data_IF_554424744370
#
_entry.id   IF_554424744370
#
_cell.length_a   1.000
_cell.length_b   1.000
_cell.length_c   1.000
_cell.angle_alpha   90.00
_cell.angle_beta   90.00
_cell.angle_gamma   90.00
#
_symmetry.space_group_name_H-M   'P 1'
#
loop_
_entity.id
_entity.type
_entity.pdbx_description
1 polymer ?
#
# COMPACT_ATOMS: atom_id res chain seq x y z
N UNK A 1 2.54 41.90 -39.35
CA UNK A 1 3.21 40.29 -39.61
C UNK A 1 4.21 40.23 -39.13
N UNK A 2 5.48 41.28 -39.49
CA UNK A 2 6.69 41.02 -38.86
C UNK A 2 7.12 40.37 -37.99
N UNK A 3 6.54 41.04 -36.51
CA UNK A 3 6.41 40.97 -35.27
C UNK A 3 5.92 39.49 -34.30
N UNK A 4 5.22 38.99 -35.22
CA UNK A 4 4.43 37.33 -34.88
C UNK A 4 5.45 36.56 -35.37
N UNK A 5 6.18 36.53 -36.92
CA UNK A 5 7.10 35.39 -37.20
C UNK A 5 8.10 35.36 -36.46
N UNK A 6 8.47 36.05 -36.03
CA UNK A 6 9.86 36.55 -35.01
C UNK A 6 9.57 35.62 -33.88
N UNK A 7 8.31 36.26 -33.26
CA UNK A 7 8.37 35.37 -31.78
C UNK A 7 7.89 33.79 -32.37
N UNK A 8 7.48 33.51 -33.04
CA UNK A 8 6.83 31.77 -33.73
C UNK A 8 8.63 31.36 -33.61
N UNK A 9 9.42 32.45 -34.71
CA UNK A 9 10.77 31.49 -35.08
C UNK A 9 11.44 31.46 -33.77
N UNK A 10 11.35 32.06 -32.02
CA UNK A 10 12.18 32.58 -30.92
C UNK A 10 11.68 31.19 -30.42
N UNK A 11 10.25 31.16 -30.29
CA UNK A 11 9.46 30.07 -29.60
C UNK A 11 10.10 28.46 -30.14
N UNK A 12 10.31 28.48 -31.68
CA UNK A 12 10.49 26.93 -32.28
C UNK A 12 12.33 26.68 -31.54
N UNK A 13 12.86 27.84 -31.51
CA UNK A 13 14.33 27.88 -31.49
C UNK A 13 14.63 27.44 -29.68
N UNK A 14 13.92 28.01 -29.00
CA UNK A 14 13.96 27.31 -27.49
C UNK A 14 13.05 26.32 -27.39
N UNK A 15 12.16 25.71 -27.91
CA UNK A 15 11.83 24.45 -28.35
C UNK A 15 12.86 23.37 -28.65
N UNK A 16 13.55 23.76 -29.79
CA UNK A 16 14.31 22.94 -30.58
C UNK A 16 15.70 22.71 -29.25
N UNK A 17 15.71 23.49 -29.03
CA UNK A 17 16.98 23.48 -27.51
C UNK A 17 16.63 22.72 -26.32
N UNK A 18 15.49 22.63 -26.04
CA UNK A 18 14.83 21.68 -24.83
C UNK A 18 14.54 20.34 -25.56
N UNK A 19 14.42 19.79 -26.56
CA UNK A 19 14.24 18.77 -27.40
C UNK A 19 15.77 18.11 -27.21
N UNK A 20 17.02 18.81 -27.70
CA UNK A 20 18.09 18.84 -27.72
C UNK A 20 18.79 18.34 -25.78
N UNK A 21 18.03 18.80 -25.55
CA UNK A 21 18.94 18.99 -23.76
C UNK A 21 17.77 17.74 -23.53
N UNK A 22 16.68 17.26 -23.71
CA UNK A 22 15.95 16.06 -23.15
C UNK A 22 16.80 14.74 -24.23
N UNK A 23 17.17 15.04 -25.00
CA UNK A 23 17.79 13.66 -26.09
C UNK A 23 19.37 13.61 -24.93
N UNK A 24 20.06 14.26 -24.65
CA UNK A 24 21.51 14.11 -24.18
C UNK A 24 20.91 13.53 -22.45
N UNK A 25 19.50 13.97 -22.11
CA UNK A 25 19.60 13.39 -20.60
C UNK A 25 18.63 12.09 -21.05
N UNK A 26 18.30 11.48 -21.91
CA UNK A 26 17.97 10.30 -21.97
C UNK A 26 18.97 9.44 -22.70
N UNK A 27 20.06 9.91 -23.53
CA UNK A 27 21.47 9.29 -23.44
C UNK A 27 22.32 8.67 -22.06
N UNK A 28 22.14 9.80 -21.28
CA UNK A 28 22.46 9.82 -19.62
C UNK A 28 22.04 8.58 -19.29
N UNK A 29 20.11 8.72 -19.24
CA UNK A 29 19.99 7.78 -18.44
C UNK A 29 20.20 6.34 -18.73
N UNK A 30 20.40 6.20 -20.22
CA UNK A 30 20.48 4.90 -21.07
C UNK A 30 21.69 4.17 -20.32
N UNK A 31 22.96 5.29 -20.34
CA UNK A 31 24.30 4.84 -20.14
C UNK A 31 24.51 4.77 -18.21
N UNK A 32 23.68 5.24 -17.46
CA UNK A 32 23.17 4.86 -16.15
C UNK A 32 24.05 5.93 -15.65
N UNK A 33 24.75 7.10 -16.22
CA UNK A 33 25.41 8.73 -15.89
C UNK A 33 24.51 9.51 -15.13
N UNK A 34 23.70 8.76 -13.88
CA UNK A 34 23.32 9.83 -12.93
C UNK A 34 23.52 11.48 -12.76
N UNK A 35 24.68 11.34 -12.37
CA UNK A 35 25.33 12.59 -12.38
C UNK A 35 24.97 13.83 -13.67
N UNK A 36 25.30 13.39 -14.55
CA UNK A 36 24.95 13.86 -16.03
C UNK A 36 23.87 14.19 -16.31
N UNK A 37 22.87 12.60 -16.12
CA UNK A 37 21.43 13.14 -16.30
C UNK A 37 20.53 14.57 -15.34
N UNK A 38 21.15 14.58 -13.88
CA UNK A 38 20.26 15.29 -13.13
C UNK A 38 21.41 16.63 -13.53
N UNK A 39 22.48 16.91 -14.26
CA UNK A 39 22.70 18.52 -14.34
C UNK A 39 21.96 18.85 -15.65
N UNK A 40 21.62 17.68 -16.65
CA UNK A 40 20.85 18.14 -17.99
C UNK A 40 19.64 18.57 -17.86
N UNK A 41 18.78 17.69 -16.61
CA UNK A 41 17.73 17.90 -16.34
C UNK A 41 17.15 18.87 -15.58
N UNK A 42 18.00 19.74 -14.63
CA UNK A 42 18.03 20.90 -14.17
C UNK A 42 17.97 21.84 -15.19
N UNK A 43 19.10 21.72 -16.20
CA UNK A 43 19.11 22.51 -17.09
C UNK A 43 17.44 23.02 -18.25
N UNK A 44 17.27 21.54 -18.34
CA UNK A 44 15.93 21.37 -19.33
C UNK A 44 14.46 21.96 -18.75
N UNK A 45 14.69 22.18 -17.24
CA UNK A 45 13.88 23.13 -16.22
C UNK A 45 13.79 24.23 -16.49
N UNK A 46 14.81 24.85 -16.39
CA UNK A 46 14.85 25.96 -16.51
C UNK A 46 14.76 26.90 -17.88
N UNK A 47 14.89 25.81 -18.73
CA UNK A 47 14.15 26.22 -20.42
C UNK A 47 12.92 26.19 -20.79
N UNK A 48 12.45 25.13 -19.81
CA UNK A 48 11.26 25.17 -19.70
C UNK A 48 10.32 26.12 -19.14
N UNK A 49 10.63 26.71 -17.96
CA UNK A 49 10.18 27.93 -17.83
C UNK A 49 10.34 29.05 -18.31
N UNK A 50 10.88 29.00 -18.86
CA UNK A 50 11.55 30.23 -20.11
C UNK A 50 10.68 29.86 -21.09
N UNK A 51 10.55 28.97 -21.84
CA UNK A 51 9.81 29.08 -22.86
C UNK A 51 7.95 29.08 -22.22
N UNK A 52 7.71 28.57 -21.16
CA UNK A 52 6.58 29.01 -20.52
C UNK A 52 6.06 30.65 -20.20
N UNK A 53 7.31 31.00 -19.90
CA UNK A 53 6.91 32.69 -19.49
C UNK A 53 7.10 32.93 -20.85
N UNK A 54 7.76 32.92 -21.85
CA UNK A 54 7.68 33.26 -23.26
C UNK A 54 5.74 33.26 -24.08
N UNK A 55 6.17 31.70 -23.65
CA UNK A 55 4.58 31.54 -24.27
C UNK A 55 3.55 32.09 -23.58
N UNK A 56 3.66 32.44 -22.49
CA UNK A 56 2.48 33.55 -21.56
C UNK A 56 1.82 34.85 -22.07
N UNK A 57 3.32 35.73 -22.50
CA UNK A 57 3.66 37.03 -22.45
C UNK A 57 3.73 37.24 -24.30
N UNK A 58 3.21 35.87 -24.69
CA UNK A 58 3.46 36.28 -26.08
C UNK A 58 1.74 36.13 -26.99
N UNK A 59 1.57 36.85 -28.25
CA UNK A 59 -0.02 35.70 -28.57
C UNK A 59 0.32 34.54 -29.09
N UNK A 60 1.31 33.64 -28.70
CA UNK A 60 1.13 32.29 -28.73
C UNK A 60 0.47 32.07 -27.71
N UNK A 61 0.33 32.32 -26.45
CA UNK A 61 -0.61 31.94 -25.10
C UNK A 61 -2.00 31.28 -25.26
N UNK A 62 -2.84 31.18 -26.89
CA UNK A 62 -3.84 30.65 -27.15
C UNK A 62 -3.84 29.52 -28.59
N UNK A 63 -2.66 29.41 -28.76
CA UNK A 63 -2.37 28.98 -30.01
C UNK A 63 -2.11 26.93 -29.74
N UNK A 64 -3.21 26.43 -30.10
CA UNK A 64 -3.23 25.27 -29.86
C UNK A 64 -2.36 24.22 -30.23
N UNK A 65 -1.55 24.53 -31.31
CA UNK A 65 -0.16 23.80 -31.54
C UNK A 65 1.00 24.12 -30.87
N UNK A 66 1.43 25.67 -30.52
CA UNK A 66 2.49 26.10 -28.97
C UNK A 66 1.67 24.82 -27.77
N UNK A 67 0.57 25.02 -27.23
CA UNK A 67 0.32 24.59 -26.68
C UNK A 67 0.27 23.36 -25.83
N UNK A 68 0.17 22.36 -27.65
CA UNK A 68 0.73 20.91 -27.60
C UNK A 68 2.07 20.80 -27.48
N UNK A 69 2.89 21.16 -27.57
CA UNK A 69 4.12 21.35 -28.33
C UNK A 69 4.55 21.42 -26.52
N UNK A 70 4.50 22.34 -26.11
CA UNK A 70 4.76 22.51 -24.62
C UNK A 70 4.41 21.42 -23.58
N UNK A 71 3.04 20.82 -23.60
CA UNK A 71 2.54 19.30 -23.15
C UNK A 71 3.57 18.78 -23.33
N UNK A 72 4.01 18.24 -24.73
CA UNK A 72 4.28 17.49 -25.27
C UNK A 72 6.46 17.43 -24.23
N UNK A 73 6.70 18.99 -24.68
CA UNK A 73 8.43 18.65 -23.67
C UNK A 73 7.85 18.21 -21.95
N UNK A 74 6.79 19.24 -21.37
CA UNK A 74 6.68 18.84 -20.09
C UNK A 74 6.31 17.27 -19.75
N UNK A 75 5.52 16.73 -20.16
CA UNK A 75 5.19 15.03 -20.29
C UNK A 75 6.79 14.19 -20.10
N UNK A 76 7.41 14.84 -21.33
CA UNK A 76 8.95 13.92 -21.77
C UNK A 76 9.75 14.36 -20.07
N UNK A 77 10.24 15.77 -20.04
CA UNK A 77 10.94 16.35 -18.84
C UNK A 77 10.22 15.29 -17.06
N UNK A 78 9.04 15.29 -16.81
CA UNK A 78 8.66 14.69 -16.31
C UNK A 78 8.84 12.95 -15.88
N UNK A 79 8.94 12.49 -16.85
CA UNK A 79 8.96 11.02 -17.43
C UNK A 79 10.87 10.65 -17.11
N UNK A 80 11.63 11.72 -17.64
CA UNK A 80 13.08 11.87 -17.13
C UNK A 80 13.50 12.14 -15.86
N UNK A 81 12.70 12.82 -15.13
CA UNK A 81 12.03 13.12 -13.42
C UNK A 81 11.91 11.99 -12.93
N UNK A 82 11.11 11.44 -13.08
CA UNK A 82 10.92 10.27 -12.70
C UNK A 82 11.47 8.84 -12.81
N UNK A 83 12.17 9.17 -14.35
CA UNK A 83 13.01 8.33 -14.16
C UNK A 83 14.68 8.12 -13.45
N UNK A 84 15.03 9.68 -13.03
CA UNK A 84 15.92 9.54 -12.08
C UNK A 84 15.68 9.64 -10.51
N UNK A 85 14.57 9.58 -10.17
CA UNK A 85 14.12 9.50 -8.64
C UNK A 85 13.24 8.01 -8.39
N UNK A 86 13.31 7.08 -9.62
CA UNK A 86 12.98 5.56 -9.40
C UNK A 86 11.42 5.64 -9.17
N UNK A 87 10.49 6.95 -9.66
CA UNK A 87 9.09 7.19 -9.34
C UNK A 87 8.55 6.22 -10.43
N UNK A 88 7.82 5.39 -10.47
CA UNK A 88 6.97 4.47 -11.26
C UNK A 88 5.36 5.31 -10.78
N UNK A 89 5.24 6.08 -11.87
CA UNK A 89 3.42 6.23 -11.78
C UNK A 89 2.93 5.82 -12.13
N UNK A 90 1.42 5.19 -11.00
CA UNK A 90 0.47 4.49 -11.65
C UNK A 90 -0.33 5.23 -12.44
N UNK A 91 -0.62 5.10 -13.78
CA UNK A 91 -1.67 5.89 -14.57
C UNK A 91 -3.17 5.22 -14.68
N UNK A 92 -2.87 3.68 -14.87
CA UNK A 92 -4.71 3.37 -14.57
C UNK A 92 -4.85 2.72 -13.38
N UNK A 93 -5.74 2.60 -12.82
CA UNK A 93 -6.15 2.06 -11.83
C UNK A 93 -7.78 1.71 -11.86
N UNK A 94 -7.83 0.09 -11.61
CA UNK A 94 -8.72 -1.11 -11.89
C UNK A 94 -9.43 -0.59 -10.41
N UNK A 95 -10.43 -0.63 -10.95
CA UNK A 95 -12.12 -0.71 -9.32
C UNK A 95 -12.19 -2.29 -9.72
N UNK A 96 -11.92 -2.94 -8.50
CA UNK A 96 -12.04 -3.87 -8.18
C UNK A 96 -13.04 -4.51 -7.21
N UNK A 97 -13.76 -3.28 -6.79
CA UNK A 97 -14.90 -3.40 -5.96
C UNK A 97 -15.58 -1.99 -5.43
N UNK A 98 -17.12 -2.07 -5.66
CA UNK A 98 -17.70 -0.77 -5.36
C UNK A 98 -18.91 -1.37 -4.22
N UNK A 99 -18.61 -0.61 -2.83
CA UNK A 99 -18.85 -0.71 -1.56
C UNK A 99 -20.78 -0.16 -2.26
N UNK A 100 -20.94 0.55 -2.51
CA UNK A 100 -22.49 1.06 -2.98
C UNK A 100 -23.18 0.49 -3.65
N UNK A 101 -22.79 -0.58 -4.28
CA UNK A 101 -23.57 -1.56 -5.26
C UNK A 101 -23.88 -2.91 -4.77
N UNK A 102 -23.29 -2.88 -3.45
CA UNK A 102 -23.13 -4.03 -2.81
C UNK A 102 -24.45 -4.60 -1.88
N UNK A 103 -25.08 -3.41 -1.83
CA UNK A 103 -26.53 -3.81 -0.98
C UNK A 103 -26.36 -3.20 0.01
N UNK A 104 -25.03 -3.77 1.11
CA UNK A 104 -24.83 -3.18 2.09
C UNK A 104 -24.47 -1.77 2.12
N UNK A 105 -24.65 -1.04 3.48
CA UNK A 105 -23.77 0.01 4.04
C UNK A 105 -22.66 -0.39 4.76
N UNK A 106 -21.13 -0.40 4.14
CA UNK A 106 -20.39 -0.49 4.93
C UNK A 106 -19.31 0.37 5.20
N UNK A 107 -18.65 0.88 6.19
CA UNK A 107 -17.37 0.86 6.46
C UNK A 107 -16.16 0.81 6.63
N UNK A 108 -15.69 -0.26 6.12
CA UNK A 108 -14.30 -1.28 5.69
C UNK A 108 -13.00 -0.16 6.26
N UNK A 109 -12.98 -0.72 7.56
CA UNK A 109 -11.37 0.08 8.11
C UNK A 109 -9.97 -0.46 7.53
N UNK A 110 -9.94 -2.28 7.68
CA UNK A 110 -9.29 -2.70 6.54
C UNK A 110 -9.10 -3.61 5.61
N UNK A 111 -8.45 -3.99 5.17
CA UNK A 111 -8.22 -4.91 3.76
C UNK A 111 -7.45 -6.10 3.36
N UNK A 112 -7.72 -7.40 4.03
CA UNK A 112 -6.36 -8.78 4.12
C UNK A 112 -6.75 -9.21 2.84
N UNK A 113 -5.79 -9.71 2.03
CA UNK A 113 -5.82 -10.99 1.23
C UNK A 113 -5.63 -12.02 1.61
N UNK A 114 -6.23 -13.25 1.72
CA UNK A 114 -5.81 -14.47 1.26
C UNK A 114 -6.19 -15.26 0.33
N UNK A 115 -5.34 -15.62 -0.13
CA UNK A 115 -5.76 -16.50 -1.26
C UNK A 115 -6.30 -15.58 -2.95
N UNK A 116 -7.45 -16.06 -3.05
CA UNK A 116 -8.32 -14.76 -4.17
C UNK A 116 -8.98 -14.19 -3.76
N UNK A 117 -9.50 -13.98 -2.30
CA UNK A 117 -10.37 -13.21 -1.43
C UNK A 117 -10.14 -12.38 -0.72
N UNK A 118 -10.75 -11.28 -1.26
CA UNK A 118 -10.24 -9.77 -0.15
C UNK A 118 -11.43 -9.99 1.65
N UNK A 119 -10.93 -9.87 2.39
CA UNK A 119 -11.51 -9.77 3.59
C UNK A 119 -11.29 -8.27 3.96
N UNK A 120 -12.78 -7.64 4.99
CA UNK A 120 -13.27 -6.21 5.36
C UNK A 120 -13.65 -6.24 6.36
N UNK A 121 -13.27 -6.10 7.30
CA UNK A 121 -14.06 -5.59 8.82
C UNK A 121 -14.37 -4.25 8.96
N UNK A 122 -15.77 -4.25 9.64
CA UNK A 122 -15.90 -3.32 9.92
C UNK A 122 -16.00 -2.74 11.40
N UNK A 123 -15.91 -1.74 12.30
CA UNK A 123 -15.32 -1.51 13.47
C UNK A 123 -16.56 -1.70 14.33
N UNK A 124 -17.63 -0.78 14.14
CA UNK A 124 -18.94 -0.54 14.87
C UNK A 124 -19.46 -1.36 14.77
N UNK A 125 -19.70 -2.39 13.77
CA UNK A 125 -20.81 -3.64 13.59
C UNK A 125 -20.74 -4.62 13.80
N UNK A 126 -18.79 -5.09 14.05
CA UNK A 126 -18.75 -6.22 14.53
C UNK A 126 -18.51 -7.50 13.15
N UNK A 127 -18.44 -7.08 11.58
CA UNK A 127 -19.03 -7.43 10.57
C UNK A 127 -17.79 -7.77 10.07
N UNK A 128 -17.78 -8.74 9.26
CA UNK A 128 -16.30 -9.58 8.81
C UNK A 128 -17.19 -9.76 7.19
N UNK A 129 -16.40 -8.92 6.15
CA UNK A 129 -17.12 -9.56 5.07
C UNK A 129 -16.00 -9.99 3.75
N UNK A 130 -16.06 -10.46 2.98
CA UNK A 130 -15.58 -11.57 1.88
C UNK A 130 -15.94 -10.95 0.42
N UNK A 131 -14.81 -10.88 -0.55
CA UNK A 131 -15.32 -10.61 -2.05
C UNK A 131 -14.01 -11.44 -2.99
N UNK A 132 -14.81 -11.80 -3.91
CA UNK A 132 -13.73 -12.60 -4.65
C UNK A 132 -12.99 -11.35 -5.34
N UNK A 133 -12.09 -11.15 -5.71
CA UNK A 133 -11.21 -9.78 -6.20
C UNK A 133 -12.12 -9.06 -7.18
N UNK A 134 -12.61 -10.14 -7.89
CA UNK A 134 -14.38 -9.49 -9.15
C UNK A 134 -15.25 -10.10 -8.70
N UNK A 135 -16.00 -9.29 -7.87
CA UNK A 135 -17.30 -10.26 -7.43
C UNK A 135 -18.06 -9.73 -6.36
N UNK A 136 -18.92 -10.24 -5.87
CA UNK A 136 -20.11 -9.78 -5.05
C UNK A 136 -19.18 -9.96 -3.17
N UNK A 137 -20.01 -9.30 -2.75
CA UNK A 137 -19.39 -8.85 -1.39
C UNK A 137 -20.62 -10.14 -0.32
N UNK A 138 -19.87 -10.71 0.27
CA UNK A 138 -20.85 -11.65 1.24
C UNK A 138 -20.23 -11.21 2.87
N UNK A 139 -21.01 -11.24 3.33
CA UNK A 139 -21.20 -10.76 4.65
C UNK A 139 -20.76 -12.63 5.60
N UNK A 140 -19.53 -12.60 5.93
CA UNK A 140 -19.51 -14.28 6.66
C UNK A 140 -19.45 -14.22 7.95
N UNK A 141 -19.25 -13.47 8.65
CA UNK A 141 -18.90 -13.28 10.34
C UNK A 141 -19.72 -11.78 10.96
N UNK A 142 -19.95 -12.22 12.03
CA UNK A 142 -21.02 -11.32 12.78
C UNK A 142 -20.20 -11.41 14.29
N UNK A 143 -19.48 -10.78 15.00
CA UNK A 143 -19.54 -10.60 16.67
C UNK A 143 -20.85 -10.75 17.24
N UNK A 144 -21.82 -11.30 17.94
CA UNK A 144 -22.89 -10.78 18.38
C UNK A 144 -22.55 -9.85 19.85
N UNK A 145 -22.41 -8.25 19.63
CA UNK A 145 -22.27 -7.33 20.43
C UNK A 145 -20.91 -7.16 20.84
N UNK A 146 -19.52 -7.53 20.18
CA UNK A 146 -18.34 -6.84 20.02
C UNK A 146 -18.15 -6.49 18.98
N UNK A 147 -17.57 -4.95 18.79
CA UNK A 147 -17.19 -4.17 18.09
C UNK A 147 -14.76 -4.67 17.88
N UNK A 148 -15.12 -4.66 16.31
CA UNK A 148 -13.93 -5.26 15.97
C UNK A 148 -13.14 -4.40 15.63
N UNK A 149 -11.83 -4.30 16.89
CA UNK A 149 -11.21 -3.16 17.02
C UNK A 149 -9.79 -3.29 15.73
N UNK A 150 -9.29 -4.72 15.59
CA UNK A 150 -8.29 -4.95 14.26
C UNK A 150 -8.60 -6.61 13.94
N UNK A 151 -7.78 -6.53 12.73
CA UNK A 151 -7.88 -7.87 11.54
C UNK A 151 -6.24 -8.32 11.68
N UNK A 152 -6.03 -9.29 11.58
CA UNK A 152 -4.83 -9.60 10.57
C UNK A 152 -5.01 -11.30 10.62
N UNK A 153 -5.12 -11.28 8.97
CA UNK A 153 -4.74 -12.75 8.77
C UNK A 153 -3.48 -13.43 8.36
N UNK A 154 -3.30 -14.63 9.13
CA UNK A 154 -2.87 -15.48 8.78
C UNK A 154 -1.90 -16.07 7.67
N UNK A 155 -0.94 -16.80 7.48
CA UNK A 155 -0.40 -17.47 6.99
C UNK A 155 -1.06 -18.85 6.22
N UNK A 156 -1.90 -19.10 7.18
CA UNK A 156 -2.26 -20.57 7.22
C UNK A 156 -4.31 -21.08 6.79
N UNK A 157 -4.35 -19.68 6.29
CA UNK A 157 -5.90 -18.96 5.70
C UNK A 157 -7.06 -18.94 6.81
N UNK A 158 -6.37 -18.48 7.92
CA UNK A 158 -6.74 -18.16 9.37
C UNK A 158 -6.94 -16.48 9.61
N UNK A 159 -7.73 -16.37 10.08
CA UNK A 159 -7.99 -14.67 10.10
C UNK A 159 -8.02 -14.35 11.47
N UNK A 160 -7.39 -13.86 12.70
CA UNK A 160 -7.70 -13.14 14.12
C UNK A 160 -8.19 -12.17 13.70
N UNK A 161 -9.22 -11.91 14.76
CA UNK A 161 -10.21 -10.87 14.84
C UNK A 161 -10.12 -10.40 15.79
N UNK A 162 -9.47 -8.66 16.72
CA UNK A 162 -9.51 -8.58 18.14
C UNK A 162 -10.68 -7.44 18.37
N UNK A 163 -11.66 -8.16 19.54
CA UNK A 163 -12.88 -7.96 19.77
C UNK A 163 -12.97 -6.43 20.83
N UNK A 164 -13.59 -5.35 21.00
CA UNK A 164 -13.64 -4.24 21.96
C UNK A 164 -13.78 -5.53 23.97
N UNK A 165 -14.22 -6.42 24.00
CA UNK A 165 -14.69 -6.93 24.55
C UNK A 165 -13.54 -8.04 25.36
N UNK A 166 -12.38 -7.70 25.33
CA UNK A 166 -11.25 -8.59 25.49
C UNK A 166 -11.53 -10.07 24.98
N UNK A 167 -11.75 -10.07 23.50
CA UNK A 167 -12.23 -11.26 22.71
C UNK A 167 -11.14 -11.35 21.34
N UNK A 168 -10.48 -12.54 20.91
CA UNK A 168 -9.88 -12.46 20.13
C UNK A 168 -10.92 -13.90 18.99
N UNK A 169 -11.33 -13.30 18.08
CA UNK A 169 -11.94 -13.86 17.32
C UNK A 169 -10.84 -15.14 16.14
N UNK A 170 -10.58 -16.39 16.41
CA UNK A 170 -10.28 -17.07 15.08
C UNK A 170 -10.98 -17.36 14.27
N UNK A 171 -10.85 -16.78 13.06
CA UNK A 171 -11.83 -17.65 11.50
C UNK A 171 -11.11 -18.13 11.14
N UNK A 172 -11.35 -19.19 10.81
CA UNK A 172 -11.21 -20.32 9.71
C UNK A 172 -12.08 -20.40 8.56
N UNK A 173 -11.08 -19.49 6.91
CA UNK A 173 -11.47 -19.41 6.06
C UNK A 173 -12.10 -20.60 5.20
N UNK A 174 -12.06 -21.63 5.51
CA UNK A 174 -12.07 -23.10 4.63
C UNK A 174 -12.92 -23.65 5.39
N UNK A 175 -12.94 -23.95 6.60
CA UNK A 175 -14.21 -24.20 7.47
C UNK A 175 -15.65 -23.35 7.63
N UNK A 176 -15.22 -22.38 7.34
CA UNK A 176 -16.65 -20.98 7.73
C UNK A 176 -16.90 -21.16 9.28
N UNK A 177 -15.67 -21.46 9.74
CA UNK A 177 -16.34 -21.21 11.49
C UNK A 177 -15.28 -20.21 12.51
N UNK A 178 -15.48 -20.25 13.93
CA UNK A 178 -14.07 -19.28 14.51
C UNK A 178 -14.19 -20.14 15.84
N UNK A 179 -12.99 -19.81 16.57
CA UNK A 179 -13.09 -20.16 17.78
C UNK A 179 -12.99 -18.60 18.62
N UNK A 180 -13.21 -18.56 19.47
CA UNK A 180 -12.77 -17.18 21.08
C UNK A 180 -11.92 -17.92 21.78
N UNK A 181 -10.90 -16.70 21.30
CA UNK A 181 -10.20 -17.00 22.69
C UNK A 181 -10.14 -15.54 23.57
N UNK A 182 -9.92 -15.51 24.71
CA UNK A 182 -10.04 -14.35 25.69
C UNK A 182 -8.35 -13.42 25.85
N UNK A 183 -8.17 -12.29 25.46
CA UNK A 183 -6.88 -11.52 25.52
C UNK A 183 -6.60 -11.50 26.96
N UNK A 184 -5.67 -11.37 27.23
CA UNK A 184 -4.86 -11.01 28.38
C UNK A 184 -5.78 -9.46 28.47
N UNK A 185 -6.42 -8.96 29.81
CA UNK A 185 -7.17 -7.71 30.20
C UNK A 185 -5.78 -6.67 29.82
N UNK A 186 -4.73 -6.88 30.40
CA UNK A 186 -3.44 -6.47 30.12
C UNK A 186 -3.21 -5.85 29.14
N UNK A 187 -3.32 -6.30 27.64
CA UNK A 187 -3.32 -6.09 26.74
C UNK A 187 -4.01 -5.04 25.41
N UNK A 188 -3.54 -3.84 25.50
CA UNK A 188 -4.93 -3.47 24.71
C UNK A 188 -4.21 -3.60 23.45
N UNK A 189 -5.55 -3.90 22.75
CA UNK A 189 -5.88 -3.85 21.26
C UNK A 189 -4.91 -3.00 20.27
N UNK A 190 -4.77 -1.49 20.45
CA UNK A 190 -4.47 -0.72 19.72
C UNK A 190 -2.57 -0.84 19.93
N UNK A 191 -2.36 -1.69 20.76
CA UNK A 191 -0.75 -1.66 20.94
C UNK A 191 -0.01 -2.93 20.20
N UNK A 192 -1.40 -3.61 20.23
CA UNK A 192 -1.00 -5.37 19.30
C UNK A 192 0.02 -4.75 18.11
N UNK A 193 1.58 -4.79 18.30
CA UNK A 193 1.95 -4.50 17.19
C UNK A 193 1.95 -5.21 15.49
N UNK A 194 2.16 -6.70 16.31
CA UNK A 194 2.12 -7.50 15.14
C UNK A 194 1.44 -9.03 15.82
N UNK A 195 1.06 -9.84 14.60
CA UNK A 195 0.60 -11.07 14.98
C UNK A 195 0.78 -12.50 14.18
N UNK A 196 1.60 -13.41 14.72
CA UNK A 196 2.13 -14.63 13.44
C UNK A 196 1.62 -15.96 13.61
N UNK A 197 1.64 -16.41 12.97
CA UNK A 197 1.61 -18.06 13.04
C UNK A 197 2.51 -18.79 12.91
N UNK A 198 3.13 -19.95 13.61
CA UNK A 198 3.82 -20.74 13.68
C UNK A 198 3.49 -22.16 14.21
N UNK A 199 3.54 -23.51 13.62
CA UNK A 199 3.25 -24.46 13.92
C UNK A 199 2.05 -24.34 14.14
N UNK A 200 1.02 -24.80 15.30
CA UNK A 200 -0.10 -25.22 15.91
C UNK A 200 -0.56 -24.00 16.55
N UNK A 201 -0.08 -23.14 16.62
CA UNK A 201 0.16 -21.28 17.61
C UNK A 201 0.05 -20.66 16.66
N UNK A 202 -0.58 -19.13 17.25
CA UNK A 202 -0.43 -18.04 16.91
C UNK A 202 -0.12 -17.35 17.62
N UNK A 203 0.65 -16.15 17.53
CA UNK A 203 1.73 -15.36 18.57
C UNK A 203 1.10 -14.07 18.60
N UNK A 204 0.75 -12.98 19.75
CA UNK A 204 0.39 -11.94 19.43
C UNK A 204 1.86 -10.87 20.07
N UNK A 205 2.66 -9.55 19.62
CA UNK A 205 3.60 -9.21 20.13
C UNK A 205 3.09 -7.60 20.34
N UNK A 206 2.87 -7.94 22.01
CA UNK A 206 2.81 -6.77 22.53
C UNK A 206 4.26 -5.73 22.82
N UNK A 207 4.17 -4.92 22.04
CA UNK A 207 5.45 -4.23 21.89
C UNK A 207 5.29 -3.26 23.35
N UNK A 208 4.18 -3.02 23.98
CA UNK A 208 4.10 -1.73 24.98
C UNK A 208 4.84 -2.26 26.73
N UNK A 209 4.82 -3.66 26.87
CA UNK A 209 4.85 -4.82 27.79
C UNK A 209 6.42 -5.51 27.21
N UNK A 210 6.68 -5.18 26.11
CA UNK A 210 7.89 -6.31 25.81
C UNK A 210 7.82 -7.98 25.34
N UNK A 211 6.11 -7.80 25.38
CA UNK A 211 6.02 -9.17 25.86
C UNK A 211 5.50 -10.24 24.18
N UNK A 212 5.44 -11.38 24.02
CA UNK A 212 4.89 -12.57 22.74
C UNK A 212 4.11 -13.21 23.87
N UNK A 213 2.88 -13.25 23.37
CA UNK A 213 1.91 -14.24 23.98
C UNK A 213 1.65 -15.36 22.79
N UNK A 214 1.10 -16.28 23.58
CA UNK A 214 0.87 -17.57 22.82
C UNK A 214 -0.58 -17.83 22.94
N UNK A 215 -1.05 -18.06 21.74
CA UNK A 215 -2.44 -19.40 21.75
C UNK A 215 -2.63 -20.04 20.65
N UNK A 216 -3.07 -21.39 20.88
CA UNK A 216 -3.61 -22.81 20.38
C UNK A 216 -4.12 -22.23 19.31
N UNK A 217 -4.08 -22.41 17.72
CA UNK A 217 -4.35 -22.84 16.72
C UNK A 217 -6.22 -23.33 17.24
N UNK A 218 -5.93 -24.54 17.10
CA UNK A 218 -7.04 -25.40 17.72
C UNK A 218 -7.16 -25.66 19.79
N UNK A 219 -8.46 -25.14 19.65
CA UNK A 219 -8.53 -24.64 21.37
C UNK A 219 -8.31 -26.25 21.64
N UNK A 220 -7.45 -26.50 22.80
CA UNK A 220 -6.89 -27.24 24.15
C UNK A 220 -7.73 -26.39 25.36
N UNK A 221 -8.46 -27.47 25.99
CA UNK A 221 -8.93 -27.02 27.36
C UNK A 221 -8.47 -25.77 28.24
N UNK A 222 -7.37 -25.74 27.48
CA UNK A 222 -6.05 -24.59 28.66
C UNK A 222 -6.09 -23.57 27.82
N UNK A 223 -6.17 -22.76 28.40
CA UNK A 223 -6.00 -21.17 28.15
C UNK A 223 -4.30 -20.47 28.02
N UNK A 224 -4.51 -19.19 27.39
CA UNK A 224 -3.38 -17.98 26.90
C UNK A 224 -2.21 -18.48 27.49
N UNK A 225 -1.25 -18.78 26.91
CA UNK A 225 0.14 -19.12 27.76
C UNK A 225 0.96 -17.94 27.42
N UNK A 226 1.75 -17.55 28.61
CA UNK A 226 2.90 -16.30 28.49
C UNK A 226 4.18 -16.98 28.15
N UNK A 227 4.72 -15.84 27.00
CA UNK A 227 5.57 -15.88 26.71
C UNK A 227 7.05 -16.12 27.27
N UNK A 228 6.94 -15.49 28.54
CA UNK A 228 7.81 -15.18 29.28
C UNK A 228 8.52 -16.49 29.54
N UNK A 229 7.53 -17.40 30.38
CA UNK A 229 7.25 -18.58 31.24
C UNK A 229 8.27 -19.53 30.12
N UNK A 230 8.68 -19.43 28.85
CA UNK A 230 9.44 -20.49 27.98
C UNK A 230 10.77 -20.53 28.70
N UNK A 231 11.69 -19.26 28.12
CA UNK A 231 12.65 -18.87 28.88
C UNK A 231 13.53 -19.31 30.21
N UNK A 232 12.27 -19.77 31.05
CA UNK A 232 12.76 -20.26 32.23
C UNK A 232 12.53 -22.14 32.33
N UNK A 233 12.55 -22.59 31.21
CA UNK A 233 12.51 -24.22 30.90
C UNK A 233 13.73 -24.50 30.88
N UNK A 234 14.30 -25.75 30.48
CA UNK A 234 15.37 -25.54 30.11
C UNK A 234 15.55 -26.80 29.02
N UNK A 235 16.15 -25.72 27.59
CA UNK A 235 15.94 -26.02 26.19
C UNK A 235 16.72 -27.31 25.80
N UNK A 236 16.19 -28.22 26.43
CA UNK A 236 16.93 -29.60 26.08
C UNK A 236 16.46 -29.92 24.43
N UNK A 237 15.02 -29.46 24.03
CA UNK A 237 14.34 -29.67 22.77
C UNK A 237 15.24 -28.79 21.63
N UNK A 238 16.13 -28.08 21.76
CA UNK A 238 16.73 -27.41 20.67
C UNK A 238 18.24 -28.13 20.03
N UNK A 239 18.77 -29.26 21.03
CA UNK A 239 19.84 -30.12 20.47
C UNK A 239 19.73 -31.06 19.42
N UNK A 240 18.19 -31.26 18.65
CA UNK A 240 18.22 -32.03 17.45
C UNK A 240 17.27 -30.93 16.05
N UNK A 241 17.75 -29.79 16.27
CA UNK A 241 17.60 -28.53 15.23
C UNK A 241 18.42 -28.66 14.22
N UNK A 242 18.44 -29.50 13.29
CA UNK A 242 19.68 -29.77 11.99
C UNK A 242 19.05 -28.89 11.42
N UNK A 243 20.10 -27.99 10.93
CA UNK A 243 19.96 -26.56 9.68
C UNK A 243 19.82 -27.31 8.47
N UNK A 244 18.92 -27.26 7.68
CA UNK A 244 19.00 -27.04 6.28
C UNK A 244 19.34 -26.14 5.48
#
# INVERSE_FOLDING_TARGET
KINHYVKINHFNRLSAEIQEVQKKTGAALIYQDKEKAKGLLQKNQNLLANLLKYSEKSPLKNNSETLNKIAVLQEKYQKQQDSIGNIKRMKEFDEILDFSASGFIVNPIEISKIENNLYFYEFESGILYKSPARGELTLIFISAKDELRKMVALENSQIVLFGQSEKIYLYDTNANKHNIYLLDPAIAVEKIKDVKSYLSNFYILDAEQGNIIKYPLVPEEEGAIKGADWLSKPLEELKNAKSM
#
